data_IF_398189042423
#
_entry.id   IF_398189042423
#
_cell.length_a   1.000
_cell.length_b   1.000
_cell.length_c   1.000
_cell.angle_alpha   90.00
_cell.angle_beta   90.00
_cell.angle_gamma   90.00
#
_symmetry.space_group_name_H-M   'P 1'
#
loop_
_entity.id
_entity.type
_entity.pdbx_description
1 polymer ?
#
# COMPACT_ATOMS: atom_id res chain seq x y z
N UNK A 1 -6.95 -1.59 -1.20
CA UNK A 1 -6.62 -3.04 -1.38
C UNK A 1 -7.50 -3.92 -0.56
N UNK A 2 -7.88 -3.86 1.00
CA UNK A 2 -8.82 -4.77 1.07
C UNK A 2 -10.60 -4.95 0.25
N UNK A 3 -10.86 -3.73 -0.22
CA UNK A 3 -12.17 -3.43 -0.67
C UNK A 3 -11.92 -4.18 -1.86
N UNK A 4 -11.03 -4.64 -2.93
CA UNK A 4 -10.84 -5.26 -3.99
C UNK A 4 -10.17 -7.19 -3.69
N UNK A 5 -9.80 -7.46 -2.72
CA UNK A 5 -9.37 -8.58 -2.59
C UNK A 5 -9.60 -9.05 -0.67
N UNK A 6 -10.17 -8.78 -0.14
CA UNK A 6 -10.84 -8.57 1.55
C UNK A 6 -11.81 -10.01 1.54
N UNK A 7 -12.20 -10.33 2.64
CA UNK A 7 -13.57 -10.54 2.86
C UNK A 7 -14.72 -10.35 1.92
N UNK A 8 -15.50 -11.56 1.14
CA UNK A 8 -16.35 -10.91 0.67
C UNK A 8 -16.45 -9.63 -0.61
N UNK A 9 -15.05 -9.54 -0.94
CA UNK A 9 -14.85 -8.60 -2.20
C UNK A 9 -15.91 -9.25 -3.23
N UNK A 10 -15.83 -10.11 -3.23
CA UNK A 10 -17.26 -10.99 -4.62
C UNK A 10 -18.77 -10.37 -4.03
N UNK A 11 -18.58 -9.62 -3.07
CA UNK A 11 -19.81 -9.34 -2.18
C UNK A 11 -20.08 -7.60 -3.04
N UNK A 12 -19.26 -6.93 -3.06
CA UNK A 12 -18.87 -5.68 -3.90
C UNK A 12 -19.09 -5.10 -4.97
N UNK A 13 -19.58 -3.94 -5.42
CA UNK A 13 -19.53 -3.31 -6.66
C UNK A 13 -18.36 -3.61 -7.27
N UNK A 14 -18.59 -3.93 -8.71
CA UNK A 14 -17.21 -4.01 -9.27
C UNK A 14 -16.91 -2.76 -9.38
N UNK A 15 -15.08 -2.67 -9.40
CA UNK A 15 -13.83 -0.97 -9.70
C UNK A 15 -13.59 -1.69 -11.21
N UNK A 16 -13.62 -0.32 -11.73
CA UNK A 16 -13.06 -0.77 -13.60
C UNK A 16 -11.38 -0.22 -13.28
N UNK A 17 -10.88 0.15 -12.09
CA UNK A 17 -9.88 0.37 -12.21
C UNK A 17 -9.45 0.94 -11.00
N UNK A 18 -8.19 0.51 -10.43
CA UNK A 18 -7.39 0.98 -9.17
C UNK A 18 -6.03 1.82 -9.28
N UNK A 19 -6.18 3.31 -8.62
CA UNK A 19 -5.28 4.34 -8.31
C UNK A 19 -4.64 3.89 -6.89
N UNK A 20 -3.83 3.52 -6.86
CA UNK A 20 -2.65 3.74 -5.62
C UNK A 20 -1.58 4.80 -5.49
N UNK A 21 -1.80 6.02 -5.15
CA UNK A 21 -1.00 7.09 -4.91
C UNK A 21 -0.42 6.87 -3.42
N UNK A 22 0.97 7.24 -3.72
CA UNK A 22 1.95 7.04 -2.40
C UNK A 22 1.43 5.57 -1.56
N UNK A 23 1.75 4.70 -2.08
CA UNK A 23 1.33 3.10 -1.10
C UNK A 23 2.36 2.89 -0.44
N UNK A 24 2.51 3.43 1.09
CA UNK A 24 3.51 3.21 1.75
C UNK A 24 3.11 2.31 3.42
N UNK A 25 4.40 1.30 3.52
CA UNK A 25 3.99 0.57 4.95
C UNK A 25 3.70 1.67 5.96
N UNK A 26 2.71 1.83 6.33
CA UNK A 26 2.58 2.12 8.05
C UNK A 26 4.05 1.30 8.97
N UNK A 27 3.85 0.38 8.98
CA UNK A 27 5.18 -0.96 10.02
C UNK A 27 5.99 0.03 9.51
N UNK A 28 6.36 -0.17 8.20
CA UNK A 28 8.46 0.55 8.21
C UNK A 28 8.18 2.23 8.83
N UNK A 29 7.43 3.04 8.70
CA UNK A 29 7.01 4.05 8.92
C UNK A 29 7.07 4.22 10.30
N UNK A 30 6.51 3.39 10.65
CA UNK A 30 6.17 2.82 12.56
C UNK A 30 7.80 2.62 13.07
N UNK A 31 8.21 1.78 12.48
CA UNK A 31 9.82 1.30 12.74
C UNK A 31 10.63 2.23 12.85
N UNK A 32 10.60 3.02 11.62
CA UNK A 32 11.52 4.28 11.74
C UNK A 32 11.57 5.26 12.44
N UNK A 33 10.50 5.30 13.02
CA UNK A 33 9.55 6.60 13.73
C UNK A 33 10.07 6.61 15.07
N UNK A 34 9.44 5.54 15.98
CA UNK A 34 9.70 5.02 17.10
C UNK A 34 11.03 4.31 17.78
N UNK A 35 11.09 4.38 18.76
CA UNK A 35 12.17 3.88 19.34
C UNK A 35 11.73 2.44 19.43
N UNK A 36 12.51 1.50 19.41
CA UNK A 36 12.62 0.13 19.25
C UNK A 36 11.60 -0.75 20.64
N UNK A 37 12.05 -0.04 21.68
CA UNK A 37 11.28 -0.78 22.60
C UNK A 37 10.44 0.04 22.95
N UNK A 38 10.03 1.21 22.46
CA UNK A 38 8.55 1.85 22.36
C UNK A 38 7.74 0.96 21.73
N UNK A 39 7.99 0.21 20.81
CA UNK A 39 7.20 -0.17 19.20
C UNK A 39 7.11 -1.81 20.24
N UNK A 40 8.25 -1.99 20.70
CA UNK A 40 8.45 -3.43 21.16
C UNK A 40 6.96 -3.27 22.32
N UNK A 41 7.23 -2.38 23.20
CA UNK A 41 6.09 -2.40 24.72
C UNK A 41 4.31 -2.26 23.90
N UNK A 42 4.74 -1.34 22.71
CA UNK A 42 3.26 -1.40 22.10
C UNK A 42 2.82 -2.41 21.55
N UNK A 43 3.85 -3.03 20.89
CA UNK A 43 3.44 -4.51 19.96
C UNK A 43 2.64 -5.63 21.04
N UNK A 44 3.26 -5.63 22.26
CA UNK A 44 3.13 -6.51 22.95
C UNK A 44 1.88 -6.72 23.85
N UNK A 45 1.62 -5.07 24.09
CA UNK A 45 0.54 -5.28 25.25
C UNK A 45 -0.86 -5.09 23.99
N UNK A 46 -0.58 -4.35 22.97
CA UNK A 46 -1.88 -4.83 22.07
C UNK A 46 -2.17 -6.36 22.10
N UNK A 47 -1.22 -7.31 21.60
CA UNK A 47 -0.83 -8.31 21.63
C UNK A 47 -1.63 -9.30 22.59
N UNK A 48 -1.47 -9.05 23.70
CA UNK A 48 -2.06 -8.80 25.32
C UNK A 48 -3.66 -8.60 25.14
N UNK A 49 -3.97 -6.87 24.85
CA UNK A 49 -5.32 -6.52 25.11
C UNK A 49 -6.16 -7.80 24.00
N UNK A 50 -5.76 -7.68 22.83
CA UNK A 50 -6.70 -8.49 22.19
C UNK A 50 -7.03 -9.91 22.50
N UNK A 51 -5.96 -10.75 23.31
CA UNK A 51 -6.27 -11.90 23.90
C UNK A 51 -7.36 -11.91 24.69
N UNK A 52 -6.98 -10.90 25.58
CA UNK A 52 -7.88 -10.50 26.76
C UNK A 52 -9.75 -9.79 26.30
N UNK A 53 -9.79 -9.88 25.25
CA UNK A 53 -11.02 -9.74 24.99
C UNK A 53 -11.33 -7.90 24.80
N UNK A 54 -10.10 -7.55 24.79
CA UNK A 54 -10.20 -5.37 24.64
C UNK A 54 -9.57 -4.94 23.41
N UNK A 55 -9.49 -5.85 22.00
CA UNK A 55 -8.95 -5.53 21.09
C UNK A 55 -9.70 -3.84 20.26
N UNK A 56 -10.65 -3.65 20.85
CA UNK A 56 -11.20 -2.40 21.01
C UNK A 56 -11.22 -1.02 21.69
N UNK A 57 -10.47 -1.57 22.94
CA UNK A 57 -9.87 -0.91 23.61
C UNK A 57 -8.74 0.22 23.60
N UNK A 58 -8.35 1.32 23.60
CA UNK A 58 -7.55 2.25 22.88
C UNK A 58 -6.13 1.74 24.04
N UNK A 59 -5.16 1.50 23.22
CA UNK A 59 -3.82 1.45 23.84
C UNK A 59 -3.24 2.89 24.11
N UNK A 60 -2.47 2.99 25.78
CA UNK A 60 -2.18 3.89 26.64
C UNK A 60 -1.45 5.02 25.48
N UNK A 61 -1.67 5.97 25.18
CA UNK A 61 -1.11 6.93 24.70
C UNK A 61 0.53 7.33 24.82
N UNK A 62 0.88 7.08 25.79
CA UNK A 62 1.96 7.50 26.10
C UNK A 62 3.08 6.46 25.12
N UNK A 63 2.46 5.19 24.62
CA UNK A 63 3.47 4.80 23.41
C UNK A 63 3.11 4.63 22.03
N UNK A 64 2.17 5.83 21.63
CA UNK A 64 1.58 6.08 20.52
C UNK A 64 2.00 7.35 19.63
N UNK A 65 1.89 8.27 21.12
CA UNK A 65 1.90 9.68 20.84
C UNK A 65 2.98 10.49 20.19
N UNK A 66 4.41 9.66 19.92
CA UNK A 66 5.58 9.97 18.82
C UNK A 66 4.98 10.03 17.50
N UNK A 67 3.69 9.12 17.04
CA UNK A 67 3.29 8.99 15.82
C UNK A 67 2.05 9.57 15.42
N UNK A 68 1.08 9.33 16.49
CA UNK A 68 -0.02 9.83 16.17
C UNK A 68 -0.47 11.27 16.83
N UNK A 69 0.06 11.12 18.12
CA UNK A 69 0.02 12.86 18.89
C UNK A 69 -1.18 12.75 19.78
N UNK A 70 -1.99 13.37 19.61
CA UNK A 70 -3.66 13.20 20.62
C UNK A 70 -4.62 11.86 20.18
N UNK A 71 -4.26 11.27 19.08
CA UNK A 71 -5.12 10.66 18.20
C UNK A 71 -5.08 9.22 18.86
N UNK A 72 -6.31 8.83 19.73
CA UNK A 72 -6.33 6.71 20.11
C UNK A 72 -5.90 6.35 19.01
N UNK A 73 -5.34 4.99 19.52
CA UNK A 73 -6.06 3.96 18.14
C UNK A 73 -6.00 2.88 19.60
N UNK A 74 -7.09 1.67 18.84
CA UNK A 74 -7.62 0.50 19.59
C UNK A 74 -6.37 -0.60 19.17
N UNK A 75 -6.24 -1.12 20.18
CA UNK A 75 -5.72 -2.42 20.52
C UNK A 75 -5.29 -3.29 18.72
N UNK A 76 -6.64 -3.60 18.58
CA UNK A 76 -6.73 -4.11 17.00
C UNK A 76 -5.88 -3.27 16.15
N UNK A 77 -6.77 -2.42 15.68
CA UNK A 77 -6.03 -1.14 15.20
C UNK A 77 -4.05 -0.95 14.70
N UNK A 78 -3.92 -0.56 16.10
CA UNK A 78 -2.63 -0.97 15.91
C UNK A 78 -1.93 -1.87 15.23
N UNK A 79 -2.43 -3.49 15.80
CA UNK A 79 -1.48 -4.57 15.01
C UNK A 79 -2.04 -4.84 13.75
N UNK A 80 -2.90 -4.45 13.23
CA UNK A 80 -3.11 -3.91 11.84
C UNK A 80 -2.17 -3.02 11.29
N UNK A 81 -1.89 -2.06 11.41
CA UNK A 81 -0.74 -1.55 11.12
C UNK A 81 0.70 -2.13 11.17
N UNK A 82 0.96 -2.13 12.61
CA UNK A 82 2.45 -2.48 12.88
C UNK A 82 3.17 -3.51 12.93
N UNK A 83 1.77 -5.06 12.12
CA UNK A 83 2.15 -6.24 11.77
C UNK A 83 3.15 -6.45 12.63
N UNK A 84 3.22 -7.09 13.52
CA UNK A 84 4.36 -7.06 14.56
C UNK A 84 4.80 -8.51 14.22
N UNK A 85 6.46 -8.67 13.64
CA UNK A 85 7.04 -9.77 14.14
C UNK A 85 6.13 -11.35 14.92
N UNK A 86 6.06 -12.56 14.65
CA UNK A 86 7.12 -13.17 14.06
C UNK A 86 6.44 -13.66 12.63
N UNK A 87 5.02 -12.97 12.48
CA UNK A 87 3.91 -13.25 11.42
C UNK A 87 4.03 -12.02 10.25
N UNK A 88 3.83 -10.91 10.95
CA UNK A 88 3.26 -9.77 9.62
C UNK A 88 2.58 -10.16 9.37
N UNK A 89 1.12 -10.31 10.12
CA UNK A 89 -0.06 -10.81 9.95
C UNK A 89 -1.12 -9.60 10.00
N UNK A 90 -0.76 -7.99 10.28
CA UNK A 90 -1.38 -7.25 10.28
C UNK A 90 -2.52 -6.82 9.29
N UNK A 91 -3.46 -6.69 8.68
CA UNK A 91 -4.85 -6.49 8.07
C UNK A 91 -4.49 -5.61 7.09
N UNK A 92 -3.67 -4.48 7.32
CA UNK A 92 -2.92 -3.36 6.50
C UNK A 92 -1.85 -3.30 6.02
N UNK A 93 -1.07 -4.18 6.15
CA UNK A 93 0.14 -4.59 6.34
C UNK A 93 0.45 -4.87 4.80
N UNK A 94 -0.17 -4.18 3.69
CA UNK A 94 0.01 -4.69 1.81
C UNK A 94 1.24 -4.22 1.18
N UNK A 95 2.19 -2.91 2.11
CA UNK A 95 2.98 -2.50 1.20
C UNK A 95 4.75 -2.49 1.64
N UNK A 96 4.76 -3.31 3.04
CA UNK A 96 6.00 -3.71 3.60
C UNK A 96 6.88 -4.07 2.54
N UNK A 97 7.88 -3.43 2.14
CA UNK A 97 9.14 -4.13 1.42
C UNK A 97 9.66 -5.46 1.37
N UNK A 98 9.60 -5.86 3.21
CA UNK A 98 9.92 -7.24 2.95
C UNK A 98 9.13 -8.18 3.00
N UNK A 99 7.67 -7.83 2.58
CA UNK A 99 6.48 -8.94 2.50
C UNK A 99 7.05 -10.46 1.49
N UNK A 100 6.73 -11.55 2.32
CA UNK A 100 7.11 -12.51 1.42
C UNK A 100 5.82 -12.79 0.00
N UNK A 101 7.08 -13.42 -1.11
CA UNK A 101 5.88 -13.20 -2.46
C UNK A 101 4.50 -14.11 -2.45
N UNK A 102 4.59 -15.17 -1.59
CA UNK A 102 3.01 -15.79 -1.13
C UNK A 102 2.04 -14.71 -0.39
N UNK A 103 2.30 -13.44 -0.02
CA UNK A 103 1.50 -12.49 1.05
C UNK A 103 1.33 -11.25 -0.34
N UNK A 104 2.24 -11.15 -1.24
CA UNK A 104 1.74 -10.62 -2.63
C UNK A 104 1.00 -11.11 -3.41
N UNK A 105 1.09 -12.48 -3.66
CA UNK A 105 0.43 -13.14 -4.19
C UNK A 105 -1.14 -13.43 -4.11
N UNK A 106 -1.44 -13.61 -2.41
CA UNK A 106 -2.58 -13.24 -1.66
C UNK A 106 -2.97 -11.86 -1.98
N UNK A 107 -2.60 -10.92 -2.51
CA UNK A 107 -2.91 -9.72 -2.48
C UNK A 107 -3.30 -8.47 -3.95
N UNK A 108 -1.99 -8.40 -4.46
CA UNK A 108 -1.95 -8.08 -5.79
C UNK A 108 -1.83 -8.94 -7.23
N UNK A 109 -1.90 -10.40 -6.49
CA UNK A 109 -1.60 -10.95 -7.42
C UNK A 109 -3.56 -11.57 -6.97
N UNK A 110 -4.47 -11.61 -6.42
CA UNK A 110 -5.58 -11.44 -6.75
C UNK A 110 -6.61 -10.32 -7.16
N UNK A 111 -5.77 -9.42 -7.96
CA UNK A 111 -6.32 -8.20 -9.25
C UNK A 111 -6.80 -8.86 -9.99
N UNK A 112 -7.92 -8.49 -10.25
CA UNK A 112 -9.03 -9.01 -11.61
C UNK A 112 -7.86 -8.67 -12.79
N UNK A 113 -8.16 -9.40 -13.47
CA UNK A 113 -8.10 -9.14 -14.97
C UNK A 113 -8.89 -7.66 -16.00
N UNK A 114 -9.76 -7.97 -15.51
CA UNK A 114 -11.30 -6.70 -15.41
C UNK A 114 -10.86 -5.18 -14.82
N UNK A 115 -9.33 -5.30 -14.23
CA UNK A 115 -9.11 -4.14 -12.88
C UNK A 115 -8.11 -3.53 -13.19
N UNK A 116 -7.53 -3.02 -14.14
CA UNK A 116 -6.55 -2.41 -14.17
C UNK A 116 -5.96 -1.46 -13.21
N UNK A 117 -4.97 -1.58 -12.79
CA UNK A 117 -3.97 -1.13 -11.48
C UNK A 117 -2.96 0.00 -12.44
N UNK A 118 -3.05 0.95 -11.59
CA UNK A 118 -2.07 2.34 -11.37
C UNK A 118 -1.34 2.41 -10.61
N UNK A 119 0.12 2.24 -10.08
CA UNK A 119 1.17 2.72 -8.79
C UNK A 119 1.08 3.94 -9.30
N UNK A 120 1.43 4.83 -8.47
CA UNK A 120 1.83 5.86 -8.78
C UNK A 120 2.70 6.83 -7.13
N UNK A 121 3.83 5.89 -7.38
CA UNK A 121 4.80 6.20 -6.29
C UNK A 121 5.90 7.76 -5.54
N UNK A 122 5.82 8.14 -4.41
CA UNK A 122 6.40 8.94 -3.99
C UNK A 122 7.46 9.33 -3.84
N UNK A 123 8.62 9.72 -4.92
CA UNK A 123 10.09 9.77 -5.69
C UNK A 123 10.68 9.84 -3.99
N UNK A 124 10.28 11.01 -3.38
CA UNK A 124 10.97 12.13 -2.24
C UNK A 124 10.18 11.64 -0.98
N UNK A 125 9.37 10.29 -0.76
CA UNK A 125 8.60 10.61 0.15
C UNK A 125 9.37 9.88 1.52
N UNK A 126 9.08 10.88 2.42
CA UNK A 126 9.96 10.19 3.96
C UNK A 126 9.50 9.35 4.59
N UNK A 127 8.07 9.12 4.37
CA UNK A 127 7.43 7.99 5.09
C UNK A 127 8.22 6.38 4.88
N UNK A 128 9.17 6.51 3.86
CA UNK A 128 9.79 5.74 3.12
C UNK A 128 11.22 5.10 4.03
N UNK A 129 11.47 3.95 4.68
CA UNK A 129 13.33 4.27 5.27
C UNK A 129 14.19 4.17 3.75
N UNK A 130 15.34 5.10 3.89
CA UNK A 130 16.25 5.48 2.89
C UNK A 130 16.71 3.80 2.02
N UNK A 131 17.14 3.26 3.10
CA UNK A 131 17.34 1.56 3.11
C UNK A 131 16.57 0.61 1.68
N UNK A 132 15.15 1.31 1.68
CA UNK A 132 14.10 0.39 0.90
C UNK A 132 14.19 1.08 -0.77
N UNK A 133 15.02 0.11 -1.56
CA UNK A 133 14.86 0.11 -2.87
C UNK A 133 13.35 0.16 -3.38
N UNK A 134 12.91 1.84 -3.88
CA UNK A 134 11.65 2.08 -3.94
C UNK A 134 10.76 1.33 -5.55
N UNK A 135 12.25 1.19 -6.83
CA UNK A 135 12.19 0.54 -8.42
C UNK A 135 11.83 -0.42 -7.78
N UNK A 136 12.71 -1.07 -7.00
CA UNK A 136 12.48 -2.67 -6.80
C UNK A 136 11.02 -3.26 -6.26
N UNK A 137 11.10 -2.50 -5.54
CA UNK A 137 9.26 -2.36 -4.72
C UNK A 137 8.03 -2.53 -5.29
N UNK A 138 8.28 -1.51 -6.07
CA UNK A 138 6.77 -1.01 -7.19
C UNK A 138 7.13 -1.95 -8.54
N UNK A 139 8.45 -2.80 -8.72
CA UNK A 139 8.33 -3.46 -9.75
C UNK A 139 7.79 -4.95 -9.14
N UNK A 140 8.00 -5.19 -7.44
CA UNK A 140 7.56 -6.64 -7.09
C UNK A 140 6.29 -6.65 -7.29
N UNK A 141 5.56 -5.74 -6.38
CA UNK A 141 4.03 -5.40 -7.32
C UNK A 141 3.73 -5.87 -8.09
N UNK A 142 3.89 -4.82 -9.20
CA UNK A 142 3.27 -5.26 -10.61
C UNK A 142 4.02 -5.96 -11.27
N UNK A 143 4.59 -6.78 -11.14
CA UNK A 143 4.93 -8.50 -11.12
C UNK A 143 4.15 -9.19 -11.00
N UNK A 144 3.99 -9.30 -9.34
CA UNK A 144 2.93 -10.49 -8.39
C UNK A 144 1.51 -10.06 -9.33
N UNK A 145 0.99 -8.75 -9.80
CA UNK A 145 -0.36 -8.15 -10.13
C UNK A 145 -0.31 -9.42 -11.19
N UNK A 146 0.92 -8.91 -12.01
CA UNK A 146 0.36 -9.36 -13.50
C UNK A 146 0.97 -11.17 -13.82
N UNK A 147 1.49 -11.91 -12.72
CA UNK A 147 1.89 -13.24 -12.39
C UNK A 147 0.59 -14.02 -12.47
N UNK A 148 -0.66 -13.12 -11.35
CA UNK A 148 -1.79 -13.05 -11.14
C UNK A 148 -3.03 -13.15 -11.87
N UNK A 149 -2.91 -12.44 -13.61
CA UNK A 149 -3.23 -12.59 -14.56
C UNK A 149 -4.10 -10.99 -14.32
N UNK A 150 -3.91 -10.28 -13.14
CA UNK A 150 -4.00 -9.03 -13.30
C UNK A 150 -3.46 -8.00 -14.32
N UNK A 151 -4.16 -6.28 -14.25
CA UNK A 151 -3.80 -5.81 -15.56
C UNK A 151 -2.87 -4.76 -14.64
N UNK A 152 -1.70 -4.31 -15.13
CA UNK A 152 -1.07 -3.37 -14.68
C UNK A 152 -0.54 -2.40 -15.68
N UNK A 153 -1.00 -0.62 -15.21
CA UNK A 153 -0.16 0.20 -16.31
C UNK A 153 1.22 0.32 -15.90
N UNK A 154 2.27 0.23 -16.87
CA UNK A 154 3.62 0.61 -16.66
C UNK A 154 3.93 1.50 -17.84
N UNK A 155 3.22 2.34 -18.01
CA UNK A 155 3.17 3.58 -19.37
C UNK A 155 3.08 4.42 -18.00
N UNK A 156 1.87 4.80 -17.50
CA UNK A 156 1.63 5.65 -16.65
C UNK A 156 2.61 5.78 -14.98
N UNK A 157 2.26 4.47 -14.69
CA UNK A 157 2.47 3.97 -13.47
C UNK A 157 4.64 3.67 -13.18
N UNK A 158 4.33 4.06 -12.17
CA UNK A 158 5.93 3.81 -11.52
C UNK A 158 6.40 4.90 -10.56
N UNK A 159 7.50 5.16 -10.42
CA UNK A 159 8.16 6.35 -9.38
C UNK A 159 7.79 7.53 -9.67
N UNK A 160 7.19 8.41 -8.97
CA UNK A 160 7.39 9.99 -9.64
C UNK A 160 8.25 11.14 -8.90
N UNK A 161 9.44 10.99 -9.49
CA UNK A 161 10.47 11.85 -9.21
C UNK A 161 9.95 12.83 -8.52
N UNK A 162 10.66 13.40 -7.25
CA UNK A 162 10.47 14.49 -6.35
C UNK A 162 9.12 15.17 -5.68
N UNK A 163 8.34 13.66 -6.06
CA UNK A 163 6.74 13.83 -5.15
C UNK A 163 6.80 13.61 -3.60
N UNK A 164 6.75 13.97 -2.78
CA UNK A 164 6.09 14.01 -1.42
C UNK A 164 5.28 13.26 -1.29
N UNK A 165 4.84 12.68 0.13
CA UNK A 165 3.87 11.99 0.12
C UNK A 165 2.11 12.29 -0.06
N UNK A 166 2.23 13.45 0.14
CA UNK A 166 0.42 14.01 -0.20
C UNK A 166 1.05 15.16 -1.24
N UNK A 167 2.39 15.46 -1.89
CA UNK A 167 2.32 16.38 -2.87
C UNK A 167 2.37 17.48 -1.67
N UNK A 168 1.91 18.26 -0.72
CA UNK A 168 2.04 19.16 -0.40
C UNK A 168 3.48 19.54 -0.43
N UNK A 169 3.61 21.01 -0.66
CA UNK A 169 4.72 22.27 -1.33
C UNK A 169 5.68 21.24 -2.24
N UNK A 170 5.18 20.80 -2.99
CA UNK A 170 6.03 19.82 -4.16
C UNK A 170 5.81 20.89 -5.44
N UNK A 171 6.88 21.03 -6.42
CA UNK A 171 6.64 22.03 -6.97
C UNK A 171 5.23 21.61 -7.94
N UNK A 172 5.21 22.41 -9.06
CA UNK A 172 3.64 22.53 -9.59
C UNK A 172 4.27 21.67 -11.01
N UNK A 173 5.46 21.46 -11.39
CA UNK A 173 5.77 20.46 -12.58
C UNK A 173 5.51 18.92 -11.97
N UNK A 174 5.69 18.80 -10.46
CA UNK A 174 5.76 17.28 -9.98
C UNK A 174 4.18 17.06 -9.66
N UNK A 175 3.48 17.96 -9.53
CA UNK A 175 1.78 17.66 -9.09
C UNK A 175 1.33 17.48 -10.88
N UNK A 176 1.75 18.32 -11.48
CA UNK A 176 0.97 17.81 -12.96
C UNK A 176 1.88 16.60 -13.80
N UNK A 177 2.88 16.27 -13.26
CA UNK A 177 3.36 14.88 -13.84
C UNK A 177 2.53 13.66 -13.25
N UNK A 178 1.99 13.97 -11.92
CA UNK A 178 1.29 12.61 -11.23
C UNK A 178 -0.04 13.40 -11.99
N UNK A 179 -0.69 14.37 -11.97
CA UNK A 179 -2.16 14.22 -12.34
C UNK A 179 -2.68 14.18 -14.55
N UNK A 180 -1.18 14.30 -15.04
CA UNK A 180 -1.03 13.88 -16.49
C UNK A 180 -1.82 12.03 -16.48
N UNK A 181 -0.89 11.41 -15.39
CA UNK A 181 -0.64 9.94 -15.33
C UNK A 181 -2.13 9.90 -14.93
N UNK A 182 -2.12 10.19 -14.12
CA UNK A 182 -3.58 9.36 -13.77
C UNK A 182 -4.92 9.77 -14.82
N UNK A 183 -4.91 10.95 -15.54
CA UNK A 183 -5.98 11.55 -17.00
C UNK A 183 -5.19 10.38 -17.77
N UNK A 184 -4.09 10.23 -18.22
CA UNK A 184 -3.81 9.54 -19.36
C UNK A 184 -4.19 7.48 -18.86
N UNK A 185 -4.32 7.55 -17.75
CA UNK A 185 -4.82 6.31 -17.07
C UNK A 185 -6.21 6.16 -17.17
N UNK A 186 -7.29 7.23 -16.72
CA UNK A 186 -8.52 6.93 -17.05
C UNK A 186 -8.91 7.01 -18.85
N UNK A 187 -8.36 8.08 -19.67
CA UNK A 187 -8.26 7.76 -21.10
C UNK A 187 -8.04 6.47 -21.63
N UNK A 188 -7.08 5.60 -20.89
CA UNK A 188 -6.92 4.50 -21.59
C UNK A 188 -7.86 3.31 -20.83
N UNK A 189 -9.12 3.96 -19.86
CA UNK A 189 -9.96 2.83 -19.12
C UNK A 189 -10.93 3.20 -20.23
N UNK A 190 -11.27 4.33 -20.67
CA UNK A 190 -12.49 4.24 -21.26
C UNK A 190 -11.84 3.55 -22.62
N UNK A 191 -11.07 3.95 -23.72
CA UNK A 191 -10.72 3.87 -24.39
C UNK A 191 -10.49 2.12 -24.60
N UNK A 192 -10.72 1.43 -23.30
CA UNK A 192 -11.10 -0.14 -23.30
C UNK A 192 -9.07 -0.79 -23.74
N UNK A 193 -8.55 -0.07 -23.74
CA UNK A 193 -7.08 -0.70 -23.91
C UNK A 193 -6.22 -1.67 -23.12
N UNK A 194 -6.99 -1.91 -22.01
CA UNK A 194 -6.34 -2.72 -21.08
C UNK A 194 -6.89 -3.96 -21.27
N UNK A 195 -8.25 -4.47 -22.31
CA UNK A 195 -8.67 -5.67 -22.45
C UNK A 195 -8.49 -5.94 -24.21
N UNK A 196 -8.08 -5.07 -24.27
CA UNK A 196 -7.64 -5.44 -26.37
C UNK A 196 -6.29 -6.32 -26.22
N UNK A 197 -6.46 -7.51 -27.39
CA UNK A 197 -5.12 -8.26 -27.06
C UNK A 197 -4.05 -7.30 -28.01
N UNK A 198 -2.93 -7.26 -27.33
CA UNK A 198 -1.68 -7.32 -27.88
C UNK A 198 -1.47 -7.05 -29.28
N UNK A 199 -1.55 -6.01 -30.11
CA UNK A 199 -1.37 -6.05 -31.59
C UNK A 199 -0.12 -6.48 -31.96
N UNK A 200 1.12 -6.37 -31.19
CA UNK A 200 2.36 -6.82 -32.09
C UNK A 200 2.60 -8.07 -31.01
N UNK A 201 1.54 -8.56 -30.81
CA UNK A 201 2.10 -10.24 -30.58
C UNK A 201 2.07 -11.55 -31.80
N UNK A 202 2.59 -10.90 -32.64
CA UNK A 202 3.25 -11.66 -34.17
C UNK A 202 4.14 -12.79 -33.52
N UNK A 203 2.78 -14.33 -33.71
CA UNK A 203 3.66 -15.34 -33.59
C UNK A 203 5.21 -15.77 -34.09
#
# INVERSE_FOLDING_TARGET
>A
MEYVVGAKADQRPSVDGIILQAPVSDREAIEAELPHALLQEANELALKMCREGCSKDAIPNRLVRPIFGRIAITAQRWLDIASPPPTHSGADDYFSSDLLDVRLKDTFGKLSPSTPLLILFSGSDLSVPPSVNKDELVSRWMRATQEGGGKVDRVNGGIIPGASHNLNDSPEPVVQDLVARVIDFIRRLDNDEFHKPDADAKI
#
